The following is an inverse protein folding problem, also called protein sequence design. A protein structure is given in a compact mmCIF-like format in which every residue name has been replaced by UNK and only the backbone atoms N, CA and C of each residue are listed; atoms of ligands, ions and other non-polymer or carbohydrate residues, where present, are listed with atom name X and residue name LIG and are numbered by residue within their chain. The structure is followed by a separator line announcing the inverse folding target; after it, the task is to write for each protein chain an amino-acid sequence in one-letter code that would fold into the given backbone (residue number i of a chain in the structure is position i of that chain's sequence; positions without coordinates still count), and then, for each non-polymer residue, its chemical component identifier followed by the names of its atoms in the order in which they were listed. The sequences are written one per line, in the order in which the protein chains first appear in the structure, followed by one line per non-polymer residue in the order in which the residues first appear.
data_IF_147733542666
#
_entry.id   IF_147733542666
#
_cell.length_a   1.000
_cell.length_b   1.000
_cell.length_c   1.000
_cell.angle_alpha   90.00
_cell.angle_beta   90.00
_cell.angle_gamma   90.00
#
_symmetry.space_group_name_H-M   'P 1'
#
loop_
_entity.id
_entity.type
_entity.pdbx_description
1 polymer ?
#
# COMPACT_ATOMS: atom_id res chain seq x y z
N UNK A 1 20.40 -1.32 -12.41
CA UNK A 1 20.54 -2.73 -12.02
C UNK A 1 19.53 -2.52 -10.85
N UNK A 2 18.40 -3.12 -11.35
CA UNK A 2 17.12 -3.13 -11.07
C UNK A 2 17.28 -4.03 -9.06
N UNK A 3 16.71 -3.60 -8.33
CA UNK A 3 16.45 -3.98 -7.07
C UNK A 3 16.08 -5.23 -7.07
N UNK A 4 16.71 -6.57 -6.94
CA UNK A 4 16.64 -7.94 -6.56
C UNK A 4 15.36 -8.03 -5.56
N UNK A 5 14.08 -8.57 -5.78
CA UNK A 5 13.26 -8.78 -4.94
C UNK A 5 13.95 -9.39 -4.03
N UNK A 6 13.74 -8.85 -2.82
CA UNK A 6 14.40 -9.87 -1.40
C UNK A 6 13.17 -11.41 -1.56
N UNK A 7 14.22 -12.17 -0.58
CA UNK A 7 13.47 -13.61 -0.59
C UNK A 7 12.13 -13.50 -0.12
N UNK A 8 10.89 -14.35 -0.95
CA UNK A 8 9.72 -14.22 -0.07
C UNK A 8 9.91 -15.06 0.69
N UNK A 9 8.65 -15.27 1.58
CA UNK A 9 8.43 -16.01 2.94
C UNK A 9 8.84 -17.53 2.73
N UNK A 10 9.28 -17.95 1.38
CA UNK A 10 9.88 -19.30 1.05
C UNK A 10 11.51 -19.76 0.64
N UNK A 11 11.93 -18.44 1.05
CA UNK A 11 13.81 -18.14 0.99
C UNK A 11 13.79 -18.60 -0.71
N UNK A 12 12.93 -18.48 -1.61
CA UNK A 12 13.30 -18.62 -3.21
C UNK A 12 13.44 -17.50 -3.44
N UNK A 13 14.56 -16.90 -4.31
CA UNK A 13 14.90 -16.19 -5.24
C UNK A 13 14.25 -15.97 -6.49
N UNK A 14 12.89 -16.26 -6.26
CA UNK A 14 12.40 -15.87 -7.74
C UNK A 14 12.13 -14.53 -8.13
N UNK A 15 12.48 -14.60 -9.62
CA UNK A 15 12.77 -13.57 -10.38
C UNK A 15 11.16 -12.94 -10.49
N UNK A 16 10.33 -13.09 -9.12
CA UNK A 16 8.66 -12.39 -9.05
C UNK A 16 8.76 -11.14 -9.50
N UNK A 17 7.87 -10.83 -10.89
CA UNK A 17 7.57 -9.72 -10.98
C UNK A 17 7.26 -8.69 -9.66
N UNK A 18 8.15 -7.76 -9.53
CA UNK A 18 7.99 -6.75 -8.00
C UNK A 18 6.81 -6.27 -8.00
N UNK A 19 5.85 -6.58 -7.31
CA UNK A 19 4.68 -5.59 -6.97
C UNK A 19 4.65 -4.33 -7.02
N UNK A 20 3.72 -3.52 -7.82
CA UNK A 20 4.11 -2.02 -7.95
C UNK A 20 2.59 -1.58 -7.13
N UNK A 21 2.93 -0.81 -7.05
CA UNK A 21 0.95 -0.02 -5.88
C UNK A 21 1.78 1.54 -5.50
N UNK A 22 0.78 2.28 -5.48
CA UNK A 22 0.98 3.57 -4.75
C UNK A 22 0.12 3.51 -3.54
N UNK A 23 1.13 3.78 -2.23
CA UNK A 23 0.99 3.50 -1.12
C UNK A 23 0.07 4.09 -0.51
N UNK A 24 -1.54 4.13 0.01
CA UNK A 24 -2.33 4.71 0.30
C UNK A 24 -3.61 4.98 -0.65
N UNK A 25 -2.89 4.53 -1.95
CA UNK A 25 -4.42 4.02 -2.86
C UNK A 25 -5.03 3.30 -2.65
N UNK A 26 -5.75 3.16 -2.25
CA UNK A 26 -6.48 2.07 -1.50
C UNK A 26 -7.81 2.01 -2.21
N UNK A 27 -8.61 2.13 -2.94
CA UNK A 27 -9.40 1.88 -3.73
C UNK A 27 -8.93 1.74 -4.80
N UNK A 28 -7.54 2.03 -5.58
CA UNK A 28 -6.95 1.03 -6.81
C UNK A 28 -7.34 2.36 -8.10
N UNK A 29 -7.41 3.70 -7.63
CA UNK A 29 -8.23 4.51 -9.02
C UNK A 29 -6.83 5.29 -9.16
N UNK A 30 -5.54 5.42 -8.83
CA UNK A 30 -4.32 5.68 -9.21
C UNK A 30 -4.52 7.46 -8.82
N UNK A 31 -5.39 8.12 -7.81
CA UNK A 31 -5.51 8.90 -7.34
C UNK A 31 -5.73 9.07 -5.39
N UNK A 32 -4.64 9.72 -4.96
CA UNK A 32 -4.90 9.72 -3.56
C UNK A 32 -6.31 11.23 -3.16
N UNK A 33 -6.84 10.84 -2.59
CA UNK A 33 -8.44 11.36 -1.99
C UNK A 33 -8.83 11.01 -0.92
N UNK A 34 -9.76 11.33 -0.91
CA UNK A 34 -11.03 11.06 0.41
C UNK A 34 -11.44 9.93 0.51
N UNK A 35 -11.28 9.13 -0.92
CA UNK A 35 -12.29 8.01 -0.91
C UNK A 35 -11.33 6.82 -0.45
N UNK A 36 -9.86 7.26 -0.43
CA UNK A 36 -8.28 5.89 -0.08
C UNK A 36 -8.99 5.88 1.23
N UNK A 37 -9.15 6.32 2.11
CA UNK A 37 -9.20 6.44 3.94
C UNK A 37 -10.83 5.56 3.70
N UNK A 38 -11.50 6.02 3.07
CA UNK A 38 -13.07 5.44 2.97
C UNK A 38 -12.87 3.93 2.55
N UNK A 39 -12.09 3.83 1.62
CA UNK A 39 -11.76 2.31 1.48
C UNK A 39 -11.26 1.46 2.57
N UNK A 40 -10.18 2.04 2.83
CA UNK A 40 -9.59 1.78 4.34
C UNK A 40 -10.37 0.91 5.25
N UNK A 41 -11.35 2.02 5.55
CA UNK A 41 -12.66 1.67 6.81
C UNK A 41 -13.89 0.68 6.13
N UNK A 42 -13.60 0.44 5.21
CA UNK A 42 -14.27 -0.32 4.66
C UNK A 42 -13.70 -1.79 4.44
N UNK A 43 -12.68 -1.72 4.59
CA UNK A 43 -11.54 -3.38 4.50
C UNK A 43 -11.84 -3.46 5.36
N UNK A 44 -11.83 -2.53 7.00
CA UNK A 44 -11.37 -2.74 8.45
C UNK A 44 -12.65 -3.13 8.84
N UNK A 45 -14.14 -2.60 8.92
CA UNK A 45 -15.49 -2.54 9.15
C UNK A 45 -16.48 -2.70 8.12
N UNK A 46 -16.40 -2.20 7.01
CA UNK A 46 -17.42 -2.82 6.15
C UNK A 46 -17.24 -4.17 5.82
N UNK A 47 -16.54 -5.01 5.45
CA UNK A 47 -16.52 -6.23 4.98
C UNK A 47 -15.86 -5.94 3.38
N UNK A 48 -15.09 -4.79 3.12
CA UNK A 48 -15.05 -4.75 1.99
C UNK A 48 -13.37 -5.59 1.67
N UNK A 49 -13.01 -5.95 0.42
CA UNK A 49 -11.86 -6.55 0.09
C UNK A 49 -10.82 -5.48 -0.89
N UNK A 50 -9.39 -5.95 -0.97
CA UNK A 50 -8.23 -5.01 -1.19
C UNK A 50 -7.20 -6.50 -1.86
N UNK A 51 -7.15 -5.91 -3.14
CA UNK A 51 -6.24 -6.81 -4.21
C UNK A 51 -4.83 -6.31 -3.54
N UNK A 52 -4.77 -5.12 -2.94
CA UNK A 52 -2.91 -4.70 -2.46
C UNK A 52 -3.40 -4.19 -0.88
N UNK A 53 -2.66 -5.30 -0.19
CA UNK A 53 -2.47 -4.85 1.20
C UNK A 53 -1.83 -3.77 1.69
N UNK A 54 -0.71 -3.83 1.00
CA UNK A 54 0.32 -2.78 1.03
C UNK A 54 0.03 -1.19 0.51
N UNK A 55 -1.11 -0.97 -0.23
CA UNK A 55 -1.60 0.26 -0.35
C UNK A 55 -2.85 0.65 1.15
N UNK A 56 -2.86 -0.44 2.13
CA UNK A 56 -3.59 0.18 2.56
C UNK A 56 -2.94 0.63 4.58
N UNK A 57 -1.52 0.08 4.04
CA UNK A 57 -0.33 0.24 4.96
C UNK A 57 0.04 1.73 4.76
N UNK A 58 -0.57 2.69 5.49
CA UNK A 58 0.43 4.21 5.30
C UNK A 58 1.13 4.22 5.63
N UNK A 59 0.65 3.73 6.89
CA UNK A 59 2.14 4.78 7.97
C UNK A 59 3.20 3.64 7.99
N UNK A 60 3.14 2.42 6.88
CA UNK A 60 4.35 1.82 6.88
C UNK A 60 4.41 0.29 7.95
N UNK A 61 3.96 0.18 9.32
CA UNK A 61 4.38 -0.48 10.31
C UNK A 61 3.98 -1.70 10.35
N UNK A 62 3.40 -2.41 9.01
CA UNK A 62 3.43 -3.94 8.61
C UNK A 62 2.10 -4.66 8.97
N UNK A 63 1.03 -3.37 9.56
CA UNK A 63 -0.10 -3.79 10.11
C UNK A 63 -1.28 -2.78 9.55
N UNK A 64 -1.97 -3.53 8.89
CA UNK A 64 -3.36 -2.69 9.00
C UNK A 64 -4.39 -2.45 10.17
N UNK A 65 -4.72 -1.39 9.92
CA UNK A 65 -5.06 -1.29 11.49
C UNK A 65 -5.94 0.71 10.92
N UNK A 66 -6.58 1.11 12.56
CA UNK A 66 -7.19 2.54 12.54
C UNK A 66 -6.10 3.56 12.21
N UNK A 67 -5.30 3.07 12.52
CA UNK A 67 -4.17 4.09 12.17
C UNK A 67 -3.87 4.23 10.96
N UNK A 68 -4.18 3.41 9.93
CA UNK A 68 -4.07 3.76 8.45
C UNK A 68 -5.00 4.78 8.16
N UNK A 69 -6.17 5.09 8.35
CA UNK A 69 -6.92 6.05 7.60
C UNK A 69 -6.93 7.38 8.26
N UNK A 70 -6.41 7.17 9.66
CA UNK A 70 -6.27 8.29 10.48
C UNK A 70 -4.90 8.90 9.94
N UNK A 71 -4.08 8.25 9.35
CA UNK A 71 -2.56 8.77 8.83
C UNK A 71 -2.98 9.54 7.99
N UNK A 72 -3.70 8.83 6.54
CA UNK A 72 -3.95 9.37 5.67
C UNK A 72 -5.31 10.54 5.65
N UNK A 73 -5.54 10.90 6.27
CA UNK A 73 -6.71 11.97 6.83
C UNK A 73 -5.63 12.80 7.30
N UNK A 74 -4.79 12.80 8.22
CA UNK A 74 -3.91 13.59 8.26
C UNK A 74 -3.03 14.15 7.50
N UNK A 75 -2.49 13.69 6.26
CA UNK A 75 -1.78 13.91 5.09
C UNK A 75 -2.74 15.32 4.47
N UNK A 76 -4.12 14.30 4.26
CA UNK A 76 -4.97 15.15 3.34
C UNK A 76 -5.05 16.62 3.63
N UNK A 77 -5.62 16.49 5.00
CA UNK A 77 -6.21 17.73 5.64
C UNK A 77 -5.77 18.76 6.68
N UNK A 78 -4.82 17.69 7.03
CA UNK A 78 -3.72 18.52 8.37
C UNK A 78 -2.56 18.83 8.30
N UNK A 79 -2.14 18.45 6.82
CA UNK A 79 -0.11 18.69 6.96
C UNK A 79 0.13 18.23 7.32
N UNK A 80 0.06 16.76 7.60
CA UNK A 80 0.24 15.44 8.00
C UNK A 80 1.59 14.93 7.18
N UNK A 81 2.07 14.27 7.66
CA UNK A 81 3.27 13.76 6.70
C UNK A 81 3.01 12.54 5.33
N UNK A 82 3.54 12.81 4.37
CA UNK A 82 3.02 12.10 3.23
C UNK A 82 3.05 10.53 3.70
N UNK A 83 2.94 10.13 3.14
CA UNK A 83 2.64 8.29 2.85
C UNK A 83 4.36 7.90 3.16
N UNK A 84 4.92 6.87 3.35
CA UNK A 84 6.07 6.23 2.79
C UNK A 84 6.32 6.04 1.44
N UNK A 85 6.84 6.19 0.65
CA UNK A 85 7.30 5.33 -0.57
C UNK A 85 6.71 3.72 -0.43
N UNK A 86 6.12 3.58 -1.42
CA UNK A 86 5.97 4.14 -2.62
C UNK A 86 4.97 4.72 -3.21
N UNK A 87 5.29 6.25 -2.49
CA UNK A 87 4.40 7.48 -3.01
C UNK A 87 5.19 8.74 -3.98
N UNK A 88 4.68 9.56 -4.41
CA UNK A 88 3.06 9.70 -5.10
C UNK A 88 3.02 8.81 -6.32
N UNK A 89 4.23 7.99 -6.71
CA UNK A 89 4.44 7.42 -7.74
C UNK A 89 4.53 6.28 -7.66
N UNK A 90 4.18 5.06 -8.71
CA UNK A 90 4.34 3.37 -8.38
C UNK A 90 5.44 3.25 -8.05
N UNK A 91 5.41 2.62 -6.87
CA UNK A 91 7.07 1.45 -6.82
C UNK A 91 6.74 -0.08 -5.95
N UNK A 92 7.61 -0.68 -5.93
CA UNK A 92 7.49 -1.54 -5.17
C UNK A 92 7.60 -0.98 -3.44
N UNK A 93 7.61 -2.28 -2.56
CA UNK A 93 8.11 -1.72 -0.75
C UNK A 93 8.97 -1.65 -0.68
N UNK A 94 9.67 -0.30 -0.33
CA UNK A 94 10.89 -0.44 0.06
C UNK A 94 11.11 -1.20 1.30
N UNK A 95 10.49 -1.81 2.42
CA UNK A 95 10.11 -2.26 3.75
C UNK A 95 9.75 -3.75 3.32
N UNK A 96 10.67 -5.05 3.77
CA UNK A 96 9.90 -5.81 3.65
C UNK A 96 9.04 -6.40 4.33
N UNK A 97 7.80 -6.49 4.85
CA UNK A 97 6.78 -7.35 5.51
C UNK A 97 6.31 -8.48 5.21
N UNK A 98 4.93 -8.53 5.81
CA UNK A 98 3.99 -9.92 5.11
C UNK A 98 2.46 -9.47 5.00
N UNK A 99 2.90 -8.11 4.07
CA UNK A 99 1.63 -7.59 3.58
C UNK A 99 2.13 -8.00 2.04
N UNK A 100 0.76 -7.75 1.23
CA UNK A 100 1.18 -7.81 -0.48
C UNK A 100 0.32 -7.79 -1.52
N UNK A 101 0.51 -7.86 -2.54
CA UNK A 101 -0.46 -6.84 -3.84
C UNK A 101 -0.81 -8.00 -4.79
N UNK A 102 -1.29 -8.57 -4.66
CA UNK A 102 -2.00 -9.82 -5.71
C UNK A 102 -2.67 -9.05 -7.05
N UNK A 103 -1.60 -9.07 -7.68
CA UNK A 103 -2.01 -8.53 -9.18
C UNK A 103 -0.41 -7.48 -9.37
N UNK A 104 0.10 -7.86 -11.28
CA UNK A 104 1.24 -7.57 -11.25
C UNK A 104 1.58 -5.99 -11.92
N UNK A 105 -0.05 -5.08 -11.67
CA UNK A 105 -0.29 -3.71 -11.92
C UNK A 105 -1.27 -3.08 -11.39
N UNK A 106 -1.42 -2.58 -10.41
CA UNK A 106 -1.83 -1.93 -9.59
C UNK A 106 -1.78 -0.05 -9.86
N UNK A 107 -1.08 -0.46 -11.27
CA UNK A 107 -0.60 1.29 -11.78
C UNK A 107 -1.03 1.57 -13.01
N UNK A 108 -1.88 2.25 -12.90
CA UNK A 108 -1.92 3.08 -14.41
C UNK A 108 -1.33 3.39 -15.19
#
# INVERSE_FOLDING_TARGET
IAALGGPDAAGIFVDDPIEQFVRGDANGDGSLDISDPVGMLTYLFGGGTSNCLDSLDVNDDGSIDISDPVYMLGFLFSGGNPPTAPFPGCGPDPTTDGLDCIGLSGCP
#
